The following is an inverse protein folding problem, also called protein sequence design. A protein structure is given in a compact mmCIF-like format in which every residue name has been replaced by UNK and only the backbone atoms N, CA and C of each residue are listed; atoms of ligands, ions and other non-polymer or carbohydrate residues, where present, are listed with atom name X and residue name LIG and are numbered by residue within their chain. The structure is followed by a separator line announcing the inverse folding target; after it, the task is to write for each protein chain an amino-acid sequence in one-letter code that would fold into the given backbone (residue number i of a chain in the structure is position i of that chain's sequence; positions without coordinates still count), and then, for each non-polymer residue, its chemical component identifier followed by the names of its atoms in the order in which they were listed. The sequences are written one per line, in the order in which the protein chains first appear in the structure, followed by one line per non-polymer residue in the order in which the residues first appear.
data_IF_187279790013
#
_entry.id   IF_187279790013
#
_cell.length_a   1.000
_cell.length_b   1.000
_cell.length_c   1.000
_cell.angle_alpha   90.00
_cell.angle_beta   90.00
_cell.angle_gamma   90.00
#
_symmetry.space_group_name_H-M   'P 1'
#
loop_
_entity.id
_entity.type
_entity.pdbx_description
1 polymer ?
#
# COMPACT_ATOMS: atom_id res chain seq x y z
N UNK A 1 30.19 -42.45 -3.78
CA UNK A 1 28.68 -42.38 -4.15
C UNK A 1 27.76 -42.51 -2.85
N UNK A 2 27.34 -41.24 -2.63
CA UNK A 2 26.40 -41.22 -0.99
C UNK A 2 25.22 -40.54 -1.99
N UNK A 3 24.29 -41.43 -1.65
CA UNK A 3 22.94 -40.85 -1.74
C UNK A 3 22.64 -39.33 -1.32
N UNK A 4 22.70 -38.56 -2.67
CA UNK A 4 21.54 -37.49 -2.13
C UNK A 4 20.29 -37.86 -2.32
N UNK A 5 18.99 -38.61 -1.56
CA UNK A 5 17.75 -39.26 -1.58
C UNK A 5 17.53 -37.94 -0.52
N UNK A 6 16.59 -37.41 -0.95
CA UNK A 6 14.89 -37.21 -0.90
C UNK A 6 14.99 -36.01 0.64
N UNK A 7 15.34 -35.11 0.79
CA UNK A 7 14.94 -34.09 1.84
C UNK A 7 13.80 -33.60 1.85
N UNK A 8 12.92 -33.95 0.71
CA UNK A 8 11.53 -33.61 0.50
C UNK A 8 10.42 -33.88 1.11
N UNK A 9 10.44 -34.55 2.09
CA UNK A 9 9.32 -34.67 2.98
C UNK A 9 9.18 -34.96 4.33
N UNK A 10 10.34 -34.17 4.59
CA UNK A 10 10.24 -33.68 6.46
C UNK A 10 9.08 -33.07 6.64
N UNK A 11 8.59 -34.07 7.51
CA UNK A 11 7.20 -33.61 8.68
C UNK A 11 7.97 -32.55 9.62
N UNK A 12 7.13 -31.66 10.01
CA UNK A 12 7.49 -30.76 10.96
C UNK A 12 7.99 -31.87 12.66
N UNK A 13 6.90 -32.89 12.66
CA UNK A 13 7.37 -33.57 13.47
C UNK A 13 8.95 -34.29 13.26
N UNK A 14 9.54 -34.42 12.52
CA UNK A 14 10.80 -35.10 12.46
C UNK A 14 12.02 -34.09 12.81
N UNK A 15 11.73 -32.70 13.22
CA UNK A 15 12.58 -31.75 13.42
C UNK A 15 12.60 -31.82 14.62
N UNK A 16 13.73 -31.51 15.25
CA UNK A 16 14.04 -31.29 16.66
C UNK A 16 12.89 -30.50 17.21
N UNK A 17 12.33 -30.87 18.55
CA UNK A 17 11.29 -30.14 19.22
C UNK A 17 11.23 -28.61 19.34
N UNK A 18 12.27 -28.66 19.43
CA UNK A 18 12.73 -27.08 20.02
C UNK A 18 13.27 -26.13 18.21
N UNK A 19 13.10 -26.96 17.20
CA UNK A 19 13.28 -26.11 16.20
C UNK A 19 12.04 -25.96 15.61
N UNK A 20 10.62 -26.52 16.00
CA UNK A 20 9.50 -26.67 15.41
C UNK A 20 8.89 -24.94 15.73
N UNK A 21 8.30 -24.65 14.72
CA UNK A 21 7.47 -22.94 15.03
C UNK A 21 6.36 -22.82 15.95
N UNK A 22 5.63 -23.28 16.51
CA UNK A 22 4.87 -23.79 17.27
C UNK A 22 5.96 -23.97 19.48
N UNK A 23 6.28 -24.70 19.00
CA UNK A 23 7.30 -25.24 20.38
C UNK A 23 8.21 -23.84 20.63
N UNK A 24 8.95 -23.44 19.22
CA UNK A 24 9.88 -22.39 19.69
C UNK A 24 8.88 -21.11 20.04
N UNK A 25 8.20 -20.83 19.80
CA UNK A 25 7.33 -19.63 19.48
C UNK A 25 6.90 -19.49 21.19
N UNK A 26 6.18 -20.75 21.91
CA UNK A 26 5.90 -21.02 22.89
C UNK A 26 7.00 -21.52 24.05
N UNK A 27 7.92 -21.52 23.43
CA UNK A 27 9.31 -21.42 24.65
C UNK A 27 10.02 -19.90 24.94
N UNK A 28 10.01 -19.37 23.27
CA UNK A 28 11.16 -18.34 23.12
C UNK A 28 9.74 -16.95 22.43
N UNK A 29 8.74 -17.07 22.73
CA UNK A 29 8.61 -15.83 22.15
C UNK A 29 7.84 -15.73 20.04
N UNK A 30 7.01 -14.89 19.86
CA UNK A 30 7.26 -14.92 18.43
C UNK A 30 7.88 -13.88 17.78
N UNK A 31 8.90 -12.88 18.58
CA UNK A 31 10.09 -12.48 18.17
C UNK A 31 11.26 -13.27 17.79
N UNK A 32 11.34 -14.21 18.26
CA UNK A 32 12.19 -15.52 17.88
C UNK A 32 12.36 -15.80 16.83
N UNK A 33 10.99 -16.06 16.03
CA UNK A 33 10.36 -16.47 14.68
C UNK A 33 10.74 -15.76 13.56
N UNK A 34 11.51 -16.59 12.62
CA UNK A 34 11.65 -16.08 10.99
C UNK A 34 10.59 -15.56 10.73
N UNK A 35 10.30 -14.80 9.39
CA UNK A 35 8.84 -14.63 8.70
C UNK A 35 8.69 -16.01 8.18
N UNK A 36 9.10 -16.37 8.06
CA UNK A 36 8.91 -17.98 6.91
C UNK A 36 8.03 -18.90 8.36
N UNK A 37 8.73 -19.05 9.45
CA UNK A 37 7.95 -20.06 10.79
C UNK A 37 7.09 -19.05 11.58
N UNK A 38 6.74 -17.54 11.26
CA UNK A 38 5.36 -16.77 11.74
C UNK A 38 4.35 -17.44 10.73
N UNK A 39 4.58 -17.02 9.32
CA UNK A 39 3.58 -17.64 8.58
C UNK A 39 3.36 -18.82 8.80
N UNK A 40 3.91 -19.62 8.64
CA UNK A 40 3.92 -21.58 8.85
C UNK A 40 2.79 -21.49 10.27
N UNK A 41 3.48 -20.79 11.05
CA UNK A 41 2.07 -21.15 12.73
C UNK A 41 0.79 -20.57 11.95
N UNK A 42 0.67 -19.71 11.38
CA UNK A 42 -0.81 -19.01 11.34
C UNK A 42 -1.33 -19.97 10.14
N UNK A 43 -0.32 -20.74 9.24
CA UNK A 43 -0.86 -21.84 7.93
C UNK A 43 -0.98 -22.98 8.81
N UNK A 44 -0.71 -23.18 10.07
CA UNK A 44 -1.11 -24.49 10.93
C UNK A 44 -0.66 -25.45 10.34
N UNK A 45 -1.20 -26.16 9.04
CA UNK A 45 -0.52 -27.32 8.16
C UNK A 45 -0.53 -27.45 6.96
N UNK A 46 0.82 -28.28 6.50
CA UNK A 46 0.85 -28.27 5.25
C UNK A 46 -0.31 -29.08 4.78
N UNK A 47 0.29 -29.61 3.44
CA UNK A 47 -0.51 -30.01 2.65
C UNK A 47 0.52 -31.86 2.16
N UNK A 48 -0.16 -33.06 1.46
CA UNK A 48 0.48 -34.02 1.30
C UNK A 48 1.48 -34.21 0.39
N UNK A 49 2.91 -34.02 0.97
CA UNK A 49 4.23 -34.08 0.87
C UNK A 49 4.85 -33.06 1.31
N UNK A 50 4.19 -31.79 1.53
CA UNK A 50 5.11 -30.63 2.32
C UNK A 50 4.42 -29.95 3.06
N UNK A 51 5.43 -29.74 4.24
CA UNK A 51 4.80 -28.89 5.43
C UNK A 51 4.44 -27.44 5.12
N UNK A 52 3.90 -27.23 6.20
CA UNK A 52 3.15 -25.52 6.58
C UNK A 52 4.67 -24.55 6.29
N UNK A 53 6.27 -24.72 6.65
CA UNK A 53 7.33 -24.48 6.21
C UNK A 53 7.03 -23.36 5.22
N UNK A 54 7.38 -24.81 3.86
CA UNK A 54 7.37 -24.81 2.46
C UNK A 54 6.34 -23.95 2.24
N UNK A 55 5.37 -24.26 2.42
CA UNK A 55 3.90 -23.14 2.33
C UNK A 55 4.24 -22.09 2.29
N UNK A 56 4.65 -21.71 3.62
CA UNK A 56 5.35 -20.53 3.78
C UNK A 56 6.17 -19.77 2.88
N UNK A 57 6.97 -20.78 2.41
CA UNK A 57 7.93 -19.95 1.76
C UNK A 57 7.96 -19.73 0.08
N UNK A 58 6.77 -20.24 -0.28
CA UNK A 58 5.84 -20.05 -0.99
C UNK A 58 5.58 -18.99 -1.36
N UNK A 59 4.47 -18.55 -0.58
CA UNK A 59 3.85 -17.35 -0.24
C UNK A 59 5.14 -16.06 0.03
N UNK A 60 5.71 -16.36 0.86
CA UNK A 60 7.11 -15.03 0.93
C UNK A 60 7.81 -14.41 -0.82
N UNK A 61 7.99 -16.13 -1.28
CA UNK A 61 9.04 -15.71 -2.91
C UNK A 61 8.36 -16.32 -3.53
N UNK A 62 7.22 -15.42 -4.01
CA UNK A 62 6.32 -15.48 -5.31
C UNK A 62 7.53 -15.69 -6.79
N UNK A 63 6.59 -15.64 -7.42
CA UNK A 63 7.70 -15.75 -8.55
C UNK A 63 7.55 -13.93 -9.63
N UNK A 64 6.35 -13.28 -8.80
CA UNK A 64 6.25 -12.04 -9.35
C UNK A 64 6.26 -10.67 -7.82
N UNK A 65 6.88 -9.69 -8.34
CA UNK A 65 6.59 -8.46 -7.21
C UNK A 65 7.57 -8.80 -6.42
N UNK A 66 7.39 -8.20 -4.96
CA UNK A 66 8.33 -8.25 -3.88
C UNK A 66 8.41 -9.50 -3.26
N UNK A 67 9.54 -9.72 -2.52
CA UNK A 67 9.75 -10.57 -1.75
C UNK A 67 9.42 -10.80 -0.27
N UNK A 68 9.37 -11.74 0.72
CA UNK A 68 9.61 -10.99 1.69
C UNK A 68 7.93 -11.21 2.60
N UNK A 69 8.23 -10.43 3.60
CA UNK A 69 6.47 -9.77 4.06
C UNK A 69 6.00 -8.84 3.19
N UNK A 70 6.53 -8.27 2.30
CA UNK A 70 5.80 -7.38 1.06
C UNK A 70 5.49 -8.32 -0.01
N UNK A 71 5.58 -9.25 -0.10
CA UNK A 71 4.82 -10.18 -1.16
C UNK A 71 3.15 -10.53 -0.56
N UNK A 72 3.12 -10.68 0.63
CA UNK A 72 1.60 -10.79 1.20
C UNK A 72 0.41 -9.87 0.97
N UNK A 73 0.69 -8.45 0.98
CA UNK A 73 -0.22 -7.39 0.49
C UNK A 73 -0.83 -7.58 -1.44
N UNK A 74 0.27 -8.78 -2.13
CA UNK A 74 0.30 -8.88 -3.64
C UNK A 74 -0.51 -9.97 -3.98
N UNK A 75 -0.95 -10.74 -3.35
CA UNK A 75 -1.71 -12.03 -3.69
C UNK A 75 -2.98 -11.57 -3.86
N UNK A 76 -3.71 -12.16 -4.57
CA UNK A 76 -4.86 -12.06 -5.23
C UNK A 76 -5.63 -13.84 -4.94
N UNK A 77 -6.99 -13.65 -4.36
CA UNK A 77 -7.50 -15.07 -4.06
C UNK A 77 -7.01 -16.29 -5.24
N UNK A 78 -7.70 -15.87 -6.65
CA UNK A 78 -7.07 -16.58 -7.65
C UNK A 78 -5.71 -17.37 -7.58
N UNK A 79 -4.47 -16.22 -7.32
CA UNK A 79 -3.57 -16.38 -7.53
C UNK A 79 -2.80 -17.42 -6.04
N UNK A 80 -2.97 -17.20 -5.17
CA UNK A 80 -3.35 -18.33 -3.64
C UNK A 80 -4.03 -19.48 -4.59
N UNK A 81 -4.90 -19.72 -4.56
CA UNK A 81 -5.89 -21.28 -4.97
C UNK A 81 -5.34 -21.79 -5.96
N UNK A 82 -4.10 -20.93 -6.61
CA UNK A 82 -3.07 -22.18 -7.49
C UNK A 82 -2.00 -22.67 -7.15
N UNK A 83 -1.59 -22.23 -5.95
CA UNK A 83 -0.33 -22.97 -4.58
C UNK A 83 -0.95 -24.21 -4.33
N UNK A 84 -0.08 -25.14 -4.62
CA UNK A 84 -0.55 -26.69 -4.36
C UNK A 84 -0.64 -26.20 -2.33
N UNK A 85 -1.24 -27.14 -1.72
CA UNK A 85 -1.81 -26.88 -0.73
C UNK A 85 -2.10 -25.74 -0.19
N UNK A 86 -2.72 -24.97 -0.75
CA UNK A 86 -3.29 -23.47 -0.27
C UNK A 86 -4.96 -23.79 -1.08
N UNK A 87 -5.66 -23.58 -0.12
CA UNK A 87 -7.12 -24.09 -0.30
C UNK A 87 -7.87 -22.65 -0.03
N UNK A 88 -8.90 -22.53 0.15
CA UNK A 88 -10.09 -21.49 0.43
C UNK A 88 -9.95 -21.09 1.65
N UNK A 89 -9.18 -21.97 2.85
CA UNK A 89 -9.24 -21.15 4.03
C UNK A 89 -8.05 -20.66 4.24
N UNK A 90 -7.37 -21.19 3.86
CA UNK A 90 -5.54 -20.27 4.12
C UNK A 90 -5.73 -19.40 3.03
N UNK A 91 -5.87 -19.22 1.79
CA UNK A 91 -6.26 -18.08 1.15
C UNK A 91 -6.91 -16.79 1.90
N UNK A 92 -8.53 -17.22 2.59
CA UNK A 92 -8.76 -15.97 2.68
C UNK A 92 -7.79 -15.73 4.45
N UNK A 93 -7.04 -16.96 4.97
CA UNK A 93 -6.40 -16.13 6.30
C UNK A 93 -5.22 -15.53 5.79
N UNK A 94 -4.66 -15.75 4.67
CA UNK A 94 -3.72 -15.03 4.25
C UNK A 94 -4.19 -13.79 3.56
N UNK A 95 -5.37 -13.55 3.09
CA UNK A 95 -5.97 -11.87 2.68
C UNK A 95 -6.40 -10.97 4.17
N UNK A 96 -7.01 -11.61 5.08
CA UNK A 96 -7.15 -10.89 6.67
C UNK A 96 -6.22 -10.92 6.76
N UNK A 97 -4.71 -11.71 6.65
CA UNK A 97 -3.57 -11.37 7.60
C UNK A 97 -2.92 -9.76 7.46
N UNK A 98 -3.03 -9.66 5.93
CA UNK A 98 -2.39 -8.81 4.46
C UNK A 98 -3.75 -7.09 5.21
N UNK A 99 -4.69 -7.58 5.37
CA UNK A 99 -5.58 -6.50 5.45
C UNK A 99 -5.40 -5.93 7.22
N UNK A 100 -5.28 -6.69 7.82
CA UNK A 100 -5.08 -6.59 9.15
C UNK A 100 -3.83 -5.47 9.31
N UNK A 101 -2.24 -6.28 8.76
CA UNK A 101 -1.79 -5.28 8.72
C UNK A 101 -1.28 -3.87 8.27
N UNK A 102 -2.19 -4.06 7.46
CA UNK A 102 -2.60 -2.69 6.58
C UNK A 102 -3.62 -2.01 7.26
N UNK A 103 -4.29 -2.35 8.09
CA UNK A 103 -5.42 -1.45 9.10
C UNK A 103 -4.90 -1.21 10.97
N UNK A 104 -3.34 -2.11 10.62
CA UNK A 104 -2.46 -1.09 11.99
C UNK A 104 -1.66 -0.75 11.52
N UNK A 105 -1.05 -0.42 10.21
CA UNK A 105 -0.07 0.75 9.99
C UNK A 105 -0.78 1.80 9.67
N UNK A 106 -2.02 1.53 9.20
CA UNK A 106 -2.74 2.83 8.84
C UNK A 106 -3.84 3.67 10.09
N UNK A 107 -3.88 2.53 11.05
CA UNK A 107 -4.29 3.32 12.70
C UNK A 107 -2.88 3.91 13.64
N UNK A 108 -1.72 3.00 13.55
CA UNK A 108 -0.53 4.38 13.53
C UNK A 108 -0.40 5.14 13.02
N UNK A 109 -0.58 5.61 11.51
CA UNK A 109 -0.33 6.36 10.74
C UNK A 109 -1.32 7.71 11.38
N UNK A 110 -2.39 7.51 11.73
CA UNK A 110 -3.84 8.07 11.94
C UNK A 110 -3.65 9.19 13.27
N UNK A 111 -2.43 8.44 14.47
CA UNK A 111 -2.43 9.02 15.72
C UNK A 111 -1.86 10.59 15.17
N UNK A 112 -0.65 10.59 14.26
CA UNK A 112 0.06 11.97 14.02
C UNK A 112 -0.81 12.43 12.59
N UNK A 113 -1.63 11.99 11.97
CA UNK A 113 -2.57 12.65 10.86
C UNK A 113 -2.53 14.18 10.94
N UNK A 114 -1.64 14.93 10.09
CA UNK A 114 -1.80 16.27 9.74
C UNK A 114 -1.87 16.52 8.60
N UNK A 115 -2.60 17.13 7.99
CA UNK A 115 -2.90 17.52 6.79
C UNK A 115 -1.86 19.01 6.27
N UNK A 116 -1.35 19.34 6.97
CA UNK A 116 -0.53 20.63 6.60
C UNK A 116 1.37 19.64 6.39
N UNK A 117 1.32 18.63 6.40
CA UNK A 117 2.52 17.61 6.97
C UNK A 117 2.27 16.88 5.45
N UNK A 118 3.06 16.92 4.02
CA UNK A 118 3.00 16.02 3.44
C UNK A 118 3.39 14.66 3.65
N UNK A 119 4.85 14.98 4.54
CA UNK A 119 4.70 13.28 5.23
C UNK A 119 3.93 12.84 5.88
N UNK A 120 3.22 13.11 6.76
CA UNK A 120 2.17 12.38 7.56
C UNK A 120 0.95 12.22 6.74
N UNK A 121 0.46 12.75 5.43
CA UNK A 121 -0.48 12.67 4.71
C UNK A 121 0.17 10.89 4.13
N UNK A 122 0.99 11.13 3.04
CA UNK A 122 1.72 10.14 2.55
C UNK A 122 1.72 8.62 3.68
N UNK A 123 2.71 8.93 4.48
CA UNK A 123 2.31 7.47 5.43
C UNK A 123 0.71 7.19 5.96
N UNK A 124 -0.50 8.21 5.93
CA UNK A 124 -1.68 7.65 6.08
C UNK A 124 -1.81 7.20 5.12
N UNK A 125 -2.22 7.52 3.88
CA UNK A 125 -2.34 6.59 2.71
C UNK A 125 -1.67 5.69 2.22
N UNK A 126 -0.37 5.96 2.84
CA UNK A 126 1.16 4.78 1.78
C UNK A 126 0.12 3.13 1.76
N UNK A 127 -0.31 2.74 2.72
CA UNK A 127 -0.44 1.12 2.36
C UNK A 127 -2.28 1.46 1.54
N UNK A 128 -2.99 2.35 1.52
CA UNK A 128 -4.19 2.31 0.71
C UNK A 128 -3.65 2.52 -0.70
N UNK A 129 -2.55 2.78 -0.83
CA UNK A 129 -2.13 3.47 -2.61
C UNK A 129 -0.84 2.75 -3.06
N UNK A 130 0.49 2.57 -2.55
CA UNK A 130 1.24 1.69 -3.05
C UNK A 130 1.02 0.44 -3.47
N UNK A 131 0.42 -0.64 -3.44
CA UNK A 131 0.19 -1.97 -3.98
C UNK A 131 -1.22 -1.80 -5.01
N UNK A 132 -1.56 -0.57 -5.28
CA UNK A 132 -2.65 -0.20 -6.36
C UNK A 132 -2.00 -0.88 -7.62
N UNK A 133 -2.54 -1.52 -8.36
CA UNK A 133 -1.57 -2.23 -9.64
C UNK A 133 -2.55 -1.24 -10.65
N UNK A 134 -3.21 -0.21 -10.40
CA UNK A 134 -3.87 1.25 -11.32
C UNK A 134 -3.00 2.23 -10.63
N UNK A 135 -3.19 3.85 -11.23
CA UNK A 135 -3.04 4.70 -11.10
C UNK A 135 -4.12 5.29 -10.04
N UNK A 136 -4.32 5.51 -8.62
CA UNK A 136 -5.61 6.39 -8.58
C UNK A 136 -5.68 7.59 -8.22
N UNK A 137 -6.38 8.19 -8.48
CA UNK A 137 -6.41 10.13 -7.99
C UNK A 137 -7.55 10.14 -7.01
N UNK A 138 -7.16 10.38 -5.74
CA UNK A 138 -8.30 11.11 -4.21
C UNK A 138 -7.23 12.70 -4.18
N UNK A 139 -8.75 13.15 -4.07
CA UNK A 139 -9.35 14.07 -3.96
C UNK A 139 -9.40 14.40 -2.70
N UNK A 140 -8.84 15.10 -2.00
CA UNK A 140 -8.92 15.11 -0.11
C UNK A 140 -9.36 16.92 -0.37
N UNK A 141 -10.69 16.90 0.45
CA UNK A 141 -11.34 18.42 0.33
C UNK A 141 -11.00 18.59 2.07
N UNK A 142 -10.40 19.96 2.64
CA UNK A 142 -10.03 20.47 3.92
C UNK A 142 -11.24 21.84 3.90
N UNK A 143 -11.54 22.26 5.37
CA UNK A 143 -12.19 23.09 6.10
C UNK A 143 -10.88 23.98 5.95
N UNK A 144 -11.34 25.48 6.77
CA UNK A 144 -10.70 26.86 7.42
C UNK A 144 -9.29 25.67 8.08
N UNK A 145 -9.42 24.82 8.70
CA UNK A 145 -8.62 24.51 10.02
C UNK A 145 -7.63 23.56 9.80
N UNK A 146 -7.53 23.25 8.31
CA UNK A 146 -7.15 22.43 7.51
C UNK A 146 -7.55 20.73 7.82
N UNK A 147 -8.46 20.94 8.21
CA UNK A 147 -8.83 19.27 8.83
C UNK A 147 -10.07 19.22 7.45
N UNK A 148 -9.48 17.35 6.99
CA UNK A 148 -10.31 16.55 5.97
C UNK A 148 -11.76 16.65 6.29
N UNK A 149 -12.53 17.37 5.62
CA UNK A 149 -13.98 16.82 5.36
C UNK A 149 -14.92 15.93 4.80
N UNK A 150 -13.70 15.39 3.59
CA UNK A 150 -14.52 14.36 2.65
C UNK A 150 -13.18 14.05 1.77
N UNK A 151 -13.01 12.91 1.60
CA UNK A 151 -12.01 12.41 0.66
C UNK A 151 -12.91 11.67 -0.83
N UNK A 152 -12.78 11.56 -1.81
CA UNK A 152 -13.06 10.66 -2.67
C UNK A 152 -12.18 10.28 -3.98
N UNK A 153 -12.31 8.85 -4.42
CA UNK A 153 -11.64 8.54 -5.80
C UNK A 153 -12.17 9.34 -7.01
N UNK A 154 -11.18 10.22 -7.29
CA UNK A 154 -11.44 10.80 -8.80
C UNK A 154 -11.55 9.80 -10.15
N UNK A 155 -10.61 9.37 -10.41
CA UNK A 155 -10.64 8.43 -11.51
C UNK A 155 -9.95 7.01 -11.08
N UNK A 156 -10.75 6.21 -11.82
CA UNK A 156 -10.01 4.72 -11.19
C UNK A 156 -9.25 4.01 -12.83
N UNK A 157 -8.53 4.23 -13.36
CA UNK A 157 -8.07 3.39 -14.50
C UNK A 157 -7.00 3.95 -15.09
N UNK A 158 -6.40 3.53 -16.16
CA UNK A 158 -5.54 4.43 -17.01
C UNK A 158 -5.65 5.91 -17.04
N UNK A 159 -5.04 6.15 -15.80
CA UNK A 159 -4.99 7.96 -15.98
C UNK A 159 -3.95 8.54 -17.15
N UNK A 160 -5.03 8.99 -17.94
CA UNK A 160 -3.83 10.19 -18.36
C UNK A 160 -4.82 11.35 -17.56
N UNK A 161 -3.29 11.86 -16.78
CA UNK A 161 -3.60 12.97 -16.17
C UNK A 161 -4.33 13.89 -16.57
N UNK A 162 -4.72 14.06 -18.47
CA UNK A 162 -5.28 14.26 -18.86
C UNK A 162 -6.68 14.88 -18.59
N UNK A 163 -7.42 13.60 -18.23
CA UNK A 163 -8.89 13.24 -17.96
C UNK A 163 -9.06 13.84 -16.60
N UNK A 164 -8.44 14.18 -15.67
CA UNK A 164 -8.99 15.04 -14.42
C UNK A 164 -9.51 16.31 -14.72
N UNK A 165 -10.78 16.67 -15.01
CA UNK A 165 -11.69 17.87 -14.77
C UNK A 165 -11.22 18.37 -13.68
N UNK A 166 -10.72 19.61 -13.88
CA UNK A 166 -10.44 21.00 -12.67
C UNK A 166 -12.39 21.23 -12.24
N UNK A 167 -13.36 20.67 -13.48
CA UNK A 167 -14.44 21.20 -13.02
C UNK A 167 -15.41 20.20 -12.14
N UNK A 168 -14.91 19.07 -12.28
CA UNK A 168 -15.55 17.73 -11.46
C UNK A 168 -14.91 17.90 -10.16
N UNK A 169 -13.60 18.12 -10.08
CA UNK A 169 -13.19 18.26 -8.62
C UNK A 169 -13.80 19.77 -8.08
N UNK A 170 -13.68 20.68 -8.85
CA UNK A 170 -14.32 22.22 -7.79
C UNK A 170 -15.81 21.52 -7.45
N UNK A 171 -17.10 21.02 -8.46
CA UNK A 171 -17.82 21.00 -7.99
C UNK A 171 -18.31 19.99 -6.52
N UNK A 172 -17.22 19.01 -6.54
CA UNK A 172 -17.17 18.41 -5.23
C UNK A 172 -16.96 19.38 -3.94
N UNK A 173 -15.70 19.89 -4.42
CA UNK A 173 -15.01 20.64 -3.42
C UNK A 173 -16.54 21.91 -2.76
N UNK A 174 -17.50 22.68 -3.87
CA UNK A 174 -17.91 23.13 -3.70
C UNK A 174 -19.62 22.88 -2.80
N UNK A 175 -19.80 21.64 -3.47
CA UNK A 175 -21.14 20.59 -2.57
C UNK A 175 -20.83 20.71 -1.05
N UNK A 176 -19.19 20.31 -0.83
CA UNK A 176 -18.46 20.09 0.56
C UNK A 176 -18.29 21.64 1.35
N UNK A 177 -18.18 23.07 0.83
CA UNK A 177 -17.68 24.10 1.38
C UNK A 177 -16.60 23.61 1.68
N UNK A 178 -15.24 22.99 0.77
CA UNK A 178 -13.83 22.94 1.30
C UNK A 178 -13.47 24.46 0.66
N UNK A 179 -12.71 24.81 1.43
CA UNK A 179 -11.82 25.96 1.38
C UNK A 179 -10.12 25.95 0.85
N UNK A 180 -9.52 24.45 0.77
CA UNK A 180 -8.35 23.75 0.28
C UNK A 180 -8.79 22.25 -0.48
N UNK A 181 -7.66 22.14 -1.20
CA UNK A 181 -7.66 20.74 -1.50
C UNK A 181 -6.31 20.33 -1.63
N UNK A 182 -6.46 18.78 -1.78
CA UNK A 182 -4.54 18.29 -2.08
C UNK A 182 -5.36 16.95 -2.54
N UNK A 183 -4.09 17.04 -3.70
CA UNK A 183 -4.04 15.74 -4.59
C UNK A 183 -3.53 14.72 -4.35
N UNK A 184 -3.96 13.47 -4.05
CA UNK A 184 -2.91 11.90 -3.87
C UNK A 184 -3.05 11.10 -4.66
N UNK A 185 -1.82 11.03 -5.53
CA UNK A 185 -2.37 9.86 -6.53
C UNK A 185 -0.82 8.75 -6.03
N UNK A 186 -1.34 7.54 -7.07
CA UNK A 186 0.44 6.52 -6.47
C UNK A 186 0.80 6.03 -8.10
N UNK A 187 1.66 5.82 -8.47
CA UNK A 187 2.70 5.04 -9.72
C UNK A 187 2.48 3.75 -9.25
N UNK A 188 2.19 2.94 -9.93
CA UNK A 188 2.63 1.14 -9.97
C UNK A 188 3.72 0.92 -10.02
N UNK A 189 4.27 2.18 -10.73
CA UNK A 189 5.59 1.87 -11.00
C UNK A 189 6.39 1.43 -9.58
N UNK A 190 6.23 2.41 -8.65
CA UNK A 190 6.88 2.60 -7.46
C UNK A 190 7.91 3.72 -7.14
N UNK A 191 8.07 4.57 -8.58
CA UNK A 191 8.66 5.63 -8.66
C UNK A 191 7.99 7.01 -8.56
N UNK A 192 7.75 7.59 -7.30
CA UNK A 192 7.15 9.15 -7.75
C UNK A 192 7.33 10.01 -7.94
N UNK A 193 8.70 9.73 -8.53
CA UNK A 193 8.63 11.12 -9.50
C UNK A 193 7.63 11.47 -10.68
N UNK A 194 7.07 12.74 -10.38
CA UNK A 194 6.16 13.49 -11.27
C UNK A 194 6.31 13.38 -13.04
N UNK A 195 5.52 12.71 -13.60
CA UNK A 195 5.32 12.70 -14.85
C UNK A 195 5.01 14.13 -15.70
N UNK A 196 5.55 14.36 -16.55
CA UNK A 196 5.06 16.10 -17.73
C UNK A 196 3.74 16.29 -17.05
N UNK A 197 2.73 15.40 -17.50
CA UNK A 197 0.95 15.20 -17.10
C UNK A 197 0.62 15.67 -15.95
N UNK A 198 1.16 15.00 -15.16
CA UNK A 198 1.06 15.71 -13.16
C UNK A 198 1.67 16.83 -13.45
N UNK A 199 2.44 17.22 -13.75
CA UNK A 199 2.50 19.32 -13.50
C UNK A 199 1.62 19.54 -14.22
N UNK A 200 1.39 19.40 -15.90
CA UNK A 200 0.67 19.97 -16.14
C UNK A 200 -1.33 20.15 -15.66
N UNK A 201 -1.47 19.20 -15.39
CA UNK A 201 -2.90 18.64 -14.39
C UNK A 201 -2.99 19.74 -13.02
N UNK A 202 -1.93 19.45 -12.33
CA UNK A 202 -1.49 20.27 -11.32
C UNK A 202 -1.36 21.68 -11.44
N UNK A 203 -0.54 22.17 -12.58
CA UNK A 203 -1.05 23.63 -13.36
C UNK A 203 -2.56 24.03 -12.77
N UNK A 204 -3.17 23.35 -13.93
CA UNK A 204 -4.31 23.50 -14.78
C UNK A 204 -4.83 23.94 -13.23
N UNK A 205 -5.33 22.50 -12.47
CA UNK A 205 -6.02 22.85 -10.97
C UNK A 205 -5.78 23.66 -10.35
N UNK A 206 -4.18 24.17 -10.34
CA UNK A 206 -4.24 24.95 -9.52
C UNK A 206 -4.84 26.55 -9.67
N UNK A 207 -4.55 26.74 -11.00
CA UNK A 207 -5.29 28.57 -11.35
C UNK A 207 -6.32 28.28 -11.80
N UNK A 208 -7.49 27.08 -11.98
CA UNK A 208 -8.89 27.27 -11.46
C UNK A 208 -9.38 27.12 -10.34
N UNK A 209 -8.52 26.60 -9.27
CA UNK A 209 -8.90 26.90 -7.69
C UNK A 209 -8.42 28.01 -7.49
N UNK A 210 -7.11 28.92 -7.65
CA UNK A 210 -7.31 30.03 -7.30
C UNK A 210 -8.19 31.39 -8.12
N UNK A 211 -9.23 31.13 -9.45
CA UNK A 211 -10.21 31.66 -9.92
C UNK A 211 -11.53 32.12 -8.49
N UNK A 212 -11.63 30.64 -8.52
CA UNK A 212 -12.85 30.48 -7.54
C UNK A 212 -12.57 30.14 -5.74
N UNK A 213 -11.53 30.63 -5.40
CA UNK A 213 -10.89 30.95 -4.09
C UNK A 213 -10.91 29.36 -3.04
N UNK A 214 -10.40 28.06 -3.90
CA UNK A 214 -10.41 27.04 -3.33
C UNK A 214 -9.05 26.62 -3.99
N UNK A 215 -7.68 26.57 -2.71
CA UNK A 215 -6.54 26.78 -2.53
C UNK A 215 -6.23 24.65 -2.84
N UNK A 216 -5.36 24.94 -4.12
CA UNK A 216 -4.87 23.53 -4.10
C UNK A 216 -3.23 23.63 -3.36
N UNK A 217 -3.49 23.21 -2.10
CA UNK A 217 -2.35 23.02 -1.09
C UNK A 217 -1.25 22.00 -1.10
N UNK A 218 -1.70 20.99 -1.65
CA UNK A 218 -0.18 20.10 -2.79
C UNK A 218 -1.35 18.98 -3.58
N UNK A 219 0.15 18.32 -4.30
CA UNK A 219 -0.26 16.77 -5.16
C UNK A 219 1.19 16.57 -4.79
N UNK A 220 0.65 15.23 -4.14
CA UNK A 220 1.90 14.32 -3.42
C UNK A 220 1.34 12.73 -4.30
N UNK A 221 2.32 12.43 -4.56
CA UNK A 221 2.75 11.37 -5.31
C UNK A 221 3.06 10.08 -4.29
N UNK A 222 2.87 9.14 -4.29
CA UNK A 222 2.74 7.72 -3.60
C UNK A 222 3.53 6.67 -4.53
N UNK A 223 4.65 6.82 -4.15
CA UNK A 223 5.59 5.14 -4.81
C UNK A 223 5.22 4.24 -3.63
N UNK A 224 6.46 3.18 -4.00
CA UNK A 224 6.53 2.19 -3.11
C UNK A 224 7.84 2.70 -1.61
N UNK A 225 6.90 2.74 -0.19
CA UNK A 225 7.11 3.47 1.00
C UNK A 225 8.25 4.41 0.41
N UNK A 226 7.72 5.62 -0.14
CA UNK A 226 8.32 6.90 -0.53
C UNK A 226 7.17 7.82 -1.07
N UNK A 227 7.36 9.36 -1.18
CA UNK A 227 6.41 10.13 -2.01
C UNK A 227 6.72 11.48 -2.41
N UNK A 228 6.20 12.00 -3.23
CA UNK A 228 6.82 13.44 -3.67
C UNK A 228 5.63 14.30 -3.44
N UNK A 229 5.70 15.15 -2.52
CA UNK A 229 5.26 15.97 -2.79
C UNK A 229 5.61 17.50 -3.74
N UNK A 230 4.93 18.14 -4.57
CA UNK A 230 5.00 18.85 -5.33
C UNK A 230 5.16 20.53 -4.73
N UNK A 231 4.86 20.19 -3.51
CA UNK A 231 5.03 21.86 -2.71
C UNK A 231 6.31 21.75 -2.15
N UNK A 232 6.59 20.68 -1.55
CA UNK A 232 7.86 20.39 -0.56
C UNK A 232 8.86 20.44 -1.62
N UNK A 233 8.87 20.76 -3.07
CA UNK A 233 9.85 20.84 -4.03
C UNK A 233 9.93 21.86 -4.54
N UNK A 234 8.65 22.42 -4.05
CA UNK A 234 8.65 24.30 -4.72
C UNK A 234 8.29 24.59 -5.99
N UNK A 235 7.74 23.27 -6.38
CA UNK A 235 6.35 23.72 -8.07
C UNK A 235 5.42 24.71 -7.66
N UNK A 236 5.18 24.99 -6.28
CA UNK A 236 4.09 25.84 -5.98
C UNK A 236 4.94 27.40 -6.01
N UNK A 237 6.03 27.44 -5.68
CA UNK A 237 6.91 29.01 -5.41
C UNK A 237 7.02 29.65 -6.48
N UNK A 238 7.65 28.89 -7.55
CA UNK A 238 8.01 29.20 -8.77
C UNK A 238 7.31 30.08 -9.60
N UNK A 239 6.05 29.90 -9.46
CA UNK A 239 5.42 31.14 -10.26
C UNK A 239 4.89 32.22 -9.88
N UNK A 240 5.06 32.70 -8.72
CA UNK A 240 4.86 33.71 -7.86
C UNK A 240 6.09 35.40 -8.59
N UNK A 241 6.93 34.49 -9.16
CA UNK A 241 8.21 35.14 -9.93
C UNK A 241 7.60 35.57 -10.88
N UNK A 242 6.94 35.55 -11.72
CA UNK A 242 6.06 36.08 -13.36
C UNK A 242 4.94 36.82 -13.64
N UNK A 243 4.55 37.36 -12.13
CA UNK A 243 3.41 38.25 -12.81
C UNK A 243 4.07 39.96 -12.08
#
# INVERSE_FOLDING_TARGET
MIHMENRNTETIKMMYLEDRPYEKCEQYGAEHLTDVELLAVLLRTGTKGENSLRLAQKILHPPFGSEGLLSIPQWSMEQLLKIKGIGKVKSIQILCLAELAKRMAKAEASLGLDFSSPDSIARYYMEDLRHKKREVMKLLLLNTRSRLISEMDVSTGTINSTLVSPRELFVEALQKNAVSIILLHNHPSGDPTPSKEDLLATRRIREAGALIGIELLDHIIIGDNCYFSLREKGFFSQESANR
#
